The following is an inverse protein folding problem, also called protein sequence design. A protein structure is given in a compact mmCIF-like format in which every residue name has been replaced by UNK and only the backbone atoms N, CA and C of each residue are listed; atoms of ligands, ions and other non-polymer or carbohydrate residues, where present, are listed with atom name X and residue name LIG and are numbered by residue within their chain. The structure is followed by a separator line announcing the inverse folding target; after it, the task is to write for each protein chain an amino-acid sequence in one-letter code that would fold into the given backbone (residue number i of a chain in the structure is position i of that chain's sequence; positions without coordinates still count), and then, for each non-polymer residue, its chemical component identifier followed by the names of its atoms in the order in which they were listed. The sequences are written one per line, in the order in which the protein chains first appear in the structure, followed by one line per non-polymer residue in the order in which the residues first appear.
data_IF_698867863365
#
_entry.id   IF_698867863365
#
_cell.length_a   1.000
_cell.length_b   1.000
_cell.length_c   1.000
_cell.angle_alpha   90.00
_cell.angle_beta   90.00
_cell.angle_gamma   90.00
#
_symmetry.space_group_name_H-M   'P 1'
#
loop_
_entity.id
_entity.type
_entity.pdbx_description
1 polymer ?
#
# COMPACT_ATOMS: atom_id res chain seq x y z
N UNK A 1 2.25 -11.20 19.16
CA UNK A 1 2.51 -9.67 18.98
C UNK A 1 2.61 -9.93 17.26
N UNK A 2 1.66 -8.81 16.69
CA UNK A 2 1.79 -8.20 15.85
C UNK A 2 3.40 -7.41 15.10
N UNK A 3 3.49 -7.96 13.66
CA UNK A 3 4.33 -7.68 13.19
C UNK A 3 5.41 -5.90 12.50
N UNK A 4 5.46 -5.40 13.15
CA UNK A 4 5.33 -3.99 12.45
C UNK A 4 6.41 -4.03 11.13
N UNK A 5 5.99 -3.19 10.59
CA UNK A 5 6.78 -3.11 8.60
C UNK A 5 6.45 -1.65 8.72
N UNK A 6 7.42 -0.79 8.09
CA UNK A 6 7.99 0.15 7.07
C UNK A 6 8.08 0.35 6.18
N UNK A 7 7.43 1.48 5.12
CA UNK A 7 7.71 1.55 3.67
C UNK A 7 9.62 1.87 3.67
N UNK A 8 9.95 1.30 1.90
CA UNK A 8 11.51 1.94 1.75
C UNK A 8 10.64 3.01 1.01
N UNK A 9 11.04 4.17 1.34
CA UNK A 9 9.98 5.20 0.63
C UNK A 9 11.53 6.02 -0.56
N UNK A 10 11.35 5.72 -1.64
CA UNK A 10 11.49 5.82 -2.92
C UNK A 10 11.23 7.64 -3.25
N UNK A 11 11.00 8.13 -2.51
CA UNK A 11 10.18 9.43 -3.42
C UNK A 11 11.49 10.82 -2.84
N UNK A 12 12.48 10.13 -2.21
CA UNK A 12 13.42 11.36 -1.65
C UNK A 12 14.80 10.36 -2.71
N UNK A 13 14.66 11.42 -3.47
CA UNK A 13 16.00 11.08 -4.67
C UNK A 13 17.12 11.18 -4.16
N UNK A 14 17.16 11.40 -2.87
CA UNK A 14 18.81 12.23 -1.97
C UNK A 14 19.42 11.39 -1.34
N UNK A 15 18.41 10.45 -0.88
CA UNK A 15 18.91 9.03 -0.56
C UNK A 15 18.98 8.01 -1.31
N UNK A 16 20.11 7.28 -1.22
CA UNK A 16 19.98 5.96 -1.59
C UNK A 16 19.36 4.78 -0.54
N UNK A 17 18.63 3.80 -1.83
CA UNK A 17 17.71 2.92 -1.16
C UNK A 17 18.16 2.05 -0.17
N UNK A 18 19.50 1.89 -0.45
CA UNK A 18 19.86 0.58 0.39
C UNK A 18 20.54 1.80 1.78
N UNK A 19 21.00 2.67 1.74
CA UNK A 19 21.34 3.54 3.09
C UNK A 19 20.21 3.34 3.86
N UNK A 20 19.14 3.64 3.10
CA UNK A 20 17.52 3.82 3.67
C UNK A 20 17.05 2.01 4.19
N UNK A 21 17.49 0.98 4.07
CA UNK A 21 17.08 0.53 3.85
C UNK A 21 18.05 -0.57 5.17
N UNK A 22 19.23 -0.19 5.15
CA UNK A 22 20.61 -0.23 6.65
C UNK A 22 19.85 0.27 7.79
N UNK A 23 19.91 1.68 7.18
CA UNK A 23 18.89 2.86 8.78
C UNK A 23 17.60 1.71 8.97
N UNK A 24 16.81 1.55 8.33
CA UNK A 24 15.28 1.05 8.83
C UNK A 24 15.58 -0.78 9.64
N UNK A 25 16.87 -0.82 9.17
CA UNK A 25 17.27 -2.53 9.96
C UNK A 25 17.82 -2.00 11.14
N UNK A 26 19.18 -1.15 11.25
CA UNK A 26 20.14 -0.59 12.36
C UNK A 26 18.45 -0.25 13.55
N UNK A 27 17.68 0.92 12.71
CA UNK A 27 16.29 1.03 14.04
C UNK A 27 15.80 0.01 14.58
N UNK A 28 15.71 -1.37 14.26
CA UNK A 28 15.05 -2.04 14.75
C UNK A 28 13.72 -2.87 14.31
N UNK A 29 13.23 -2.51 13.04
CA UNK A 29 12.23 -2.83 12.16
C UNK A 29 13.16 -4.06 11.39
N UNK A 30 12.01 -5.05 11.36
CA UNK A 30 12.59 -6.49 10.62
C UNK A 30 11.80 -6.79 9.33
N UNK A 31 10.55 -5.84 9.39
CA UNK A 31 9.74 -6.28 8.08
C UNK A 31 9.47 -4.61 7.70
N UNK A 32 9.31 -4.68 6.47
CA UNK A 32 9.27 -3.78 5.66
C UNK A 32 8.15 -4.11 4.09
N UNK A 33 7.75 -3.30 3.80
CA UNK A 33 7.23 -3.04 2.39
C UNK A 33 7.88 -2.04 1.26
N UNK A 34 8.08 -2.33 -0.04
CA UNK A 34 8.25 -1.80 -1.33
C UNK A 34 7.20 -1.58 -1.98
N UNK A 35 7.95 -0.04 -2.86
CA UNK A 35 6.98 0.17 -4.07
C UNK A 35 7.33 0.08 -5.28
N UNK A 36 6.66 -0.73 -5.79
CA UNK A 36 7.51 -1.90 -7.00
C UNK A 36 6.97 -0.89 -8.51
N UNK A 37 7.87 -0.51 -8.99
CA UNK A 37 7.25 0.13 -10.58
C UNK A 37 8.34 0.45 -10.94
N UNK A 38 7.86 0.50 -12.40
CA UNK A 38 9.20 0.44 -13.62
C UNK A 38 9.52 2.64 -13.54
N UNK A 39 10.84 2.54 -12.83
CA UNK A 39 11.33 3.95 -13.03
C UNK A 39 12.32 4.16 -13.33
N UNK A 40 12.78 4.15 -14.67
CA UNK A 40 14.76 4.06 -14.86
C UNK A 40 15.40 5.05 -13.90
N UNK A 41 14.76 6.08 -13.58
CA UNK A 41 15.50 6.92 -12.45
C UNK A 41 15.67 6.39 -10.88
N UNK A 42 15.70 5.15 -10.92
CA UNK A 42 15.77 4.67 -9.42
C UNK A 42 17.19 4.37 -9.28
N UNK A 43 17.74 4.73 -8.42
CA UNK A 43 19.45 4.72 -7.84
C UNK A 43 19.38 2.99 -7.60
N UNK A 44 18.34 2.33 -7.27
CA UNK A 44 18.35 0.77 -7.08
C UNK A 44 17.13 0.28 -7.44
N UNK A 45 17.63 -0.82 -8.26
CA UNK A 45 16.06 -1.59 -8.97
C UNK A 45 15.33 -2.08 -7.92
N UNK A 46 13.73 -2.54 -8.31
CA UNK A 46 13.07 -3.06 -6.81
C UNK A 46 13.63 -4.28 -6.51
N UNK A 47 14.03 -5.47 -7.47
CA UNK A 47 14.28 -6.78 -7.31
C UNK A 47 15.64 -6.67 -6.34
N UNK A 48 16.82 -5.37 -6.21
CA UNK A 48 17.93 -5.10 -5.76
C UNK A 48 17.37 -5.02 -4.60
N UNK A 49 16.72 -4.36 -4.54
CA UNK A 49 16.09 -3.81 -2.89
C UNK A 49 15.86 -5.02 -2.17
N UNK A 50 14.96 -5.73 -2.90
CA UNK A 50 14.11 -7.21 -2.12
C UNK A 50 15.47 -8.18 -1.66
N UNK A 51 15.75 -8.23 -3.06
CA UNK A 51 17.06 -8.93 -2.03
C UNK A 51 18.06 -8.27 -1.30
N UNK A 52 18.83 -7.57 -1.53
CA UNK A 52 19.32 -6.75 -0.30
C UNK A 52 18.90 -6.36 0.84
N UNK A 53 17.79 -6.62 0.90
CA UNK A 53 17.06 -6.03 2.23
C UNK A 53 16.80 -8.01 2.93
N UNK A 54 16.43 -8.73 2.04
CA UNK A 54 16.46 -9.93 2.35
C UNK A 54 17.79 -10.68 2.92
N UNK A 55 19.05 -10.20 2.36
CA UNK A 55 20.50 -10.49 2.42
C UNK A 55 21.10 -9.76 3.78
N UNK A 56 20.01 -9.04 4.57
CA UNK A 56 20.38 -8.78 5.87
C UNK A 56 19.59 -8.76 6.92
N UNK A 57 18.65 -9.57 6.26
CA UNK A 57 17.96 -10.12 7.67
C UNK A 57 16.40 -9.47 7.54
N UNK A 58 16.25 -8.66 6.63
CA UNK A 58 14.52 -8.29 6.58
C UNK A 58 13.62 -8.57 6.28
N UNK A 59 12.30 -8.92 6.31
CA UNK A 59 11.02 -9.76 5.84
C UNK A 59 10.35 -8.80 5.11
N UNK A 60 9.97 -9.18 3.27
CA UNK A 60 9.31 -8.16 2.61
C UNK A 60 7.82 -8.96 2.89
N UNK A 61 7.25 -8.30 3.77
CA UNK A 61 5.57 -8.10 4.42
C UNK A 61 4.53 -8.47 3.03
N UNK A 62 4.91 -7.07 1.53
CA UNK A 62 4.20 -6.87 0.40
C UNK A 62 5.13 -6.19 -0.24
N UNK A 63 4.20 -6.34 -1.46
CA UNK A 63 4.97 -5.15 -2.30
C UNK A 63 3.62 -3.84 -3.08
N UNK A 64 3.76 -2.99 -2.95
CA UNK A 64 3.11 -1.59 -3.59
C UNK A 64 3.33 -1.41 -5.13
N UNK A 65 2.33 -2.05 -5.88
CA UNK A 65 1.95 -1.86 -7.23
C UNK A 65 2.23 -0.50 -7.60
N UNK A 66 3.00 0.04 -8.83
CA UNK A 66 2.63 1.14 -9.62
C UNK A 66 1.13 1.45 -10.08
N UNK A 67 0.69 2.89 -10.20
CA UNK A 67 -0.73 3.28 -10.67
C UNK A 67 -0.84 4.37 -11.05
N UNK A 68 0.99 4.72 -12.12
CA UNK A 68 0.44 5.66 -12.92
C UNK A 68 -0.94 5.62 -13.97
N UNK A 69 -1.09 4.27 -14.34
CA UNK A 69 -1.45 4.44 -15.57
C UNK A 69 -3.12 3.83 -15.21
N UNK A 70 -3.39 3.41 -14.09
CA UNK A 70 -4.12 2.60 -13.69
C UNK A 70 -5.92 3.31 -13.71
N UNK A 71 -6.16 4.62 -14.23
CA UNK A 71 -7.11 5.22 -14.30
C UNK A 71 -7.75 4.11 -15.91
N UNK A 72 -6.80 4.30 -16.93
CA UNK A 72 -6.51 3.30 -18.21
C UNK A 72 -7.47 2.70 -18.18
N UNK A 73 -7.64 1.73 -17.05
CA UNK A 73 -8.19 0.40 -16.85
C UNK A 73 -10.00 0.86 -17.15
N UNK A 74 -10.07 1.68 -16.08
CA UNK A 74 -11.48 2.15 -16.31
C UNK A 74 -11.86 2.84 -17.61
N UNK A 75 -11.22 3.58 -18.32
CA UNK A 75 -11.39 4.52 -19.61
C UNK A 75 -11.71 3.81 -21.18
N UNK A 76 -13.31 3.73 -21.03
CA UNK A 76 -13.94 3.33 -22.67
C UNK A 76 -13.73 4.00 -23.68
N UNK A 77 -12.89 5.01 -23.40
CA UNK A 77 -12.49 5.46 -24.51
C UNK A 77 -11.61 5.42 -24.99
N UNK A 78 -10.30 5.19 -24.62
CA UNK A 78 -9.30 4.64 -24.78
C UNK A 78 -9.25 3.16 -26.14
N UNK A 79 -8.27 2.70 -26.85
CA UNK A 79 -8.19 1.69 -27.68
C UNK A 79 -8.37 0.81 -27.08
N UNK A 80 -8.94 -0.80 -26.86
CA UNK A 80 -8.62 -2.05 -26.07
C UNK A 80 -6.88 -2.67 -26.19
N UNK A 81 -6.23 -2.35 -27.47
CA UNK A 81 -5.01 -2.43 -27.40
C UNK A 81 -4.43 -1.51 -26.28
N UNK A 82 -4.54 -0.52 -26.08
CA UNK A 82 -4.03 0.41 -25.95
C UNK A 82 -3.82 -0.01 -24.10
N UNK A 83 -4.87 -0.11 -23.50
CA UNK A 83 -5.57 -0.49 -22.19
C UNK A 83 -4.94 -1.93 -21.66
N UNK A 84 -4.85 -2.82 -22.95
CA UNK A 84 -4.12 -4.11 -22.90
C UNK A 84 -3.27 -4.12 -22.67
N UNK A 85 -2.11 -3.09 -22.74
CA UNK A 85 -0.75 -2.96 -22.67
C UNK A 85 -0.58 -2.85 -20.55
N UNK A 86 -1.43 -1.76 -20.52
CA UNK A 86 -1.19 -1.18 -18.88
C UNK A 86 -1.94 -2.39 -18.10
N UNK A 87 -3.23 -3.35 -18.62
CA UNK A 87 -3.11 -4.88 -17.93
C UNK A 87 -1.50 -5.81 -17.64
N UNK A 88 -1.23 -5.80 -19.03
CA UNK A 88 -0.53 -6.81 -19.53
C UNK A 88 0.84 -6.23 -18.03
N UNK A 89 1.20 -5.02 -18.38
CA UNK A 89 2.06 -4.38 -17.27
C UNK A 89 1.83 -4.91 -15.68
N UNK A 90 0.67 -4.79 -15.08
CA UNK A 90 0.16 -5.56 -13.87
C UNK A 90 0.72 -6.87 -14.29
N UNK A 91 0.16 -7.89 -15.18
CA UNK A 91 0.13 -9.03 -14.68
C UNK A 91 2.14 -9.25 -15.42
N UNK A 92 2.78 -8.74 -15.61
CA UNK A 92 3.70 -8.91 -15.55
C UNK A 92 4.67 -8.48 -14.67
N UNK A 93 4.11 -7.76 -13.66
CA UNK A 93 4.17 -7.30 -12.21
C UNK A 93 4.17 -8.06 -11.39
N UNK A 94 2.83 -8.83 -11.09
CA UNK A 94 2.40 -10.04 -10.32
C UNK A 94 3.08 -11.33 -10.94
N UNK A 95 3.78 -11.48 -11.86
CA UNK A 95 4.32 -12.95 -11.85
C UNK A 95 5.62 -12.75 -11.65
N UNK A 96 6.29 -11.35 -11.55
CA UNK A 96 7.37 -10.72 -11.07
C UNK A 96 7.69 -11.15 -9.57
N UNK A 97 6.58 -11.05 -9.27
CA UNK A 97 6.47 -10.79 -7.61
C UNK A 97 6.03 -12.35 -7.06
N UNK A 98 5.45 -12.93 -7.77
CA UNK A 98 5.38 -14.85 -7.60
C UNK A 98 7.57 -15.11 -7.77
N UNK A 99 8.00 -14.92 -8.72
CA UNK A 99 9.30 -15.08 -9.37
C UNK A 99 10.11 -15.20 -7.55
N UNK A 100 10.01 -13.82 -6.83
CA UNK A 100 10.47 -13.53 -5.57
C UNK A 100 9.57 -13.79 -4.58
N UNK A 101 8.58 -14.86 -4.87
CA UNK A 101 7.91 -15.15 -3.08
C UNK A 101 7.59 -14.47 -2.31
N UNK A 102 6.89 -13.24 -3.32
CA UNK A 102 5.65 -12.04 -2.87
C UNK A 102 4.53 -13.32 -3.27
N UNK A 103 3.19 -12.54 -1.89
CA UNK A 103 2.56 -13.08 -1.75
C UNK A 103 1.18 -12.75 -1.82
N UNK A 104 1.56 -11.29 -1.41
CA UNK A 104 0.86 -10.37 -1.41
C UNK A 104 1.59 -8.93 -2.14
N UNK A 105 0.15 -8.48 -2.70
CA UNK A 105 0.67 -7.37 -3.51
C UNK A 105 -0.47 -5.82 -3.41
N UNK A 106 -0.15 -4.78 -3.01
CA UNK A 106 -0.93 -3.76 -3.11
C UNK A 106 -0.84 -3.09 -4.48
N UNK A 107 -2.34 -2.46 -4.65
CA UNK A 107 -2.56 -2.34 -6.00
C UNK A 107 -4.04 -1.13 -5.76
N UNK A 108 -3.66 0.02 -6.38
CA UNK A 108 -4.62 1.14 -6.18
C UNK A 108 -5.90 0.48 -7.41
N UNK A 109 -6.72 1.02 -6.97
CA UNK A 109 -8.41 0.96 -8.45
C UNK A 109 -8.36 2.77 -9.35
N UNK A 110 -8.06 2.99 -9.08
CA UNK A 110 -7.49 4.85 -9.22
C UNK A 110 -6.37 5.69 -8.64
N UNK A 111 -5.88 6.65 -9.74
CA UNK A 111 -5.53 7.59 -9.68
C UNK A 111 -5.61 9.02 -9.24
N UNK A 112 -5.51 9.84 -8.96
CA UNK A 112 -6.22 11.36 -8.62
C UNK A 112 -7.49 11.48 -8.70
N UNK A 113 -8.28 12.58 -9.06
CA UNK A 113 -9.48 12.67 -8.98
C UNK A 113 -10.08 12.80 -10.09
N UNK A 114 -9.67 12.73 -11.35
CA UNK A 114 -10.42 12.43 -12.80
C UNK A 114 -10.30 11.55 -12.73
N UNK A 115 -10.42 10.66 -12.43
CA UNK A 115 -10.59 8.74 -12.89
C UNK A 115 -11.75 8.82 -13.78
N UNK A 116 -11.83 7.84 -14.38
CA UNK A 116 -12.82 7.46 -15.53
C UNK A 116 -13.90 7.21 -14.19
N UNK A 117 -15.40 7.18 -14.39
CA UNK A 117 -16.47 6.69 -13.52
C UNK A 117 -16.43 4.88 -13.79
N UNK A 118 -16.36 4.23 -12.88
CA UNK A 118 -16.11 2.45 -12.81
C UNK A 118 -17.17 1.71 -13.47
N UNK A 119 -17.32 1.31 -14.50
CA UNK A 119 -17.69 0.22 -15.35
C UNK A 119 -17.54 -1.27 -16.02
N UNK A 120 -18.09 -1.90 -16.54
CA UNK A 120 -18.52 -3.49 -16.78
C UNK A 120 -16.82 -3.90 -17.41
N UNK A 121 -16.47 -2.50 -18.63
CA UNK A 121 -15.09 -3.05 -19.04
C UNK A 121 -14.13 -2.74 -18.17
N UNK A 122 -14.45 -2.13 -17.16
CA UNK A 122 -12.76 -1.53 -16.50
C UNK A 122 -13.07 -2.92 -15.17
N UNK A 123 -14.07 -3.72 -14.75
CA UNK A 123 -13.91 -4.81 -14.43
C UNK A 123 -13.26 -6.37 -15.49
N UNK A 124 -14.06 -6.24 -17.03
CA UNK A 124 -13.26 -7.68 -17.77
C UNK A 124 -11.53 -7.06 -17.44
N UNK A 125 -11.15 -6.07 -17.76
CA UNK A 125 -10.14 -5.90 -17.45
C UNK A 125 -9.19 -6.31 -15.86
N UNK A 126 -9.93 -5.56 -15.29
CA UNK A 126 -9.19 -6.30 -13.61
C UNK A 126 -9.70 -7.88 -13.56
N UNK A 127 -10.58 -8.77 -13.98
CA UNK A 127 -10.69 -9.92 -13.94
C UNK A 127 -9.70 -10.58 -14.45
N UNK A 128 -9.29 -10.58 -15.75
CA UNK A 128 -7.86 -11.14 -16.06
C UNK A 128 -6.62 -10.43 -15.14
N UNK A 129 -6.53 -9.65 -14.63
CA UNK A 129 -5.29 -9.33 -13.48
C UNK A 129 -5.53 -10.40 -12.40
N UNK A 130 -6.80 -10.59 -11.78
CA UNK A 130 -7.29 -11.34 -10.79
C UNK A 130 -6.70 -12.43 -11.00
N UNK A 131 -7.54 -13.38 -12.24
CA UNK A 131 -7.51 -14.46 -12.46
C UNK A 131 -5.88 -15.03 -12.32
N UNK A 132 -4.45 -14.05 -13.12
CA UNK A 132 -3.70 -14.68 -12.93
C UNK A 132 -2.86 -15.06 -11.65
N UNK A 133 -3.38 -13.89 -10.69
CA UNK A 133 -2.63 -13.74 -9.27
C UNK A 133 -3.18 -14.91 -8.42
N UNK A 134 -4.73 -15.35 -9.10
CA UNK A 134 -5.12 -16.73 -8.20
C UNK A 134 -4.47 -17.81 -8.76
N UNK A 135 -4.20 -17.63 -10.23
CA UNK A 135 -3.31 -18.88 -10.93
C UNK A 135 -1.68 -18.85 -9.77
N UNK A 136 -1.51 -18.39 -9.54
CA UNK A 136 -0.07 -18.08 -9.15
C UNK A 136 -0.13 -17.92 -7.15
N UNK A 137 -1.19 -17.79 -6.73
CA UNK A 137 -1.31 -18.11 -5.47
C UNK A 137 -1.40 -16.61 -4.84
N UNK A 138 -1.16 -15.63 -5.27
CA UNK A 138 -0.72 -14.36 -4.88
C UNK A 138 -2.26 -13.39 -4.50
N UNK A 139 -2.45 -12.66 -3.62
CA UNK A 139 -3.35 -11.99 -3.05
C UNK A 139 -3.36 -10.57 -3.20
N UNK A 140 -4.34 -10.05 -3.89
CA UNK A 140 -4.59 -8.28 -4.26
C UNK A 140 -5.16 -7.70 -3.08
N UNK A 141 -4.70 -6.76 -2.12
CA UNK A 141 -5.42 -5.76 -1.70
C UNK A 141 -5.43 -4.75 -2.70
N UNK A 142 -6.55 -4.29 -2.74
CA UNK A 142 -7.39 -2.93 -3.42
C UNK A 142 -6.91 -1.98 -2.05
N UNK A 143 -6.88 -0.65 -2.24
CA UNK A 143 -6.35 0.28 -1.23
C UNK A 143 -7.19 1.44 -1.76
N UNK A 144 -7.76 1.90 -0.48
CA UNK A 144 -9.10 2.80 -0.86
C UNK A 144 -7.89 3.97 -0.61
N UNK A 145 -8.39 4.71 -1.86
CA UNK A 145 -7.58 5.96 -2.63
C UNK A 145 -8.82 7.26 -2.29
N UNK A 146 -8.71 8.09 -3.68
CA UNK A 146 -8.99 9.22 -3.04
C UNK A 146 -10.73 9.42 -3.90
N UNK A 147 -10.95 8.58 -4.40
CA UNK A 147 -12.22 8.35 -4.70
C UNK A 147 -13.39 7.21 -4.39
N UNK A 148 -14.13 7.55 -4.09
CA UNK A 148 -15.39 6.63 -3.32
C UNK A 148 -16.19 5.88 -4.54
N UNK A 149 -16.56 4.82 -4.07
CA UNK A 149 -17.55 3.54 -5.13
C UNK A 149 -16.66 2.58 -5.45
N UNK A 150 -15.16 3.22 -5.94
CA UNK A 150 -14.44 1.80 -6.56
C UNK A 150 -14.48 0.38 -6.06
N UNK A 151 -14.23 0.66 -5.09
CA UNK A 151 -14.12 -0.46 -3.62
C UNK A 151 -15.14 -1.43 -3.73
N UNK A 152 -16.00 -0.49 -3.44
CA UNK A 152 -17.54 -1.40 -3.47
C UNK A 152 -17.91 -1.80 -4.71
N UNK A 153 -17.83 -1.08 -5.78
CA UNK A 153 -18.38 -1.65 -7.16
C UNK A 153 -17.27 -2.60 -7.54
N UNK A 154 -16.13 -3.09 -7.76
CA UNK A 154 -15.27 -4.37 -7.36
C UNK A 154 -15.69 -5.54 -6.26
N UNK A 155 -15.87 -5.10 -5.11
CA UNK A 155 -15.81 -6.26 -4.40
C UNK A 155 -18.12 -6.30 -4.15
N UNK A 156 -18.33 -5.94 -5.24
CA UNK A 156 -20.10 -6.12 -5.05
C UNK A 156 -19.65 -7.15 -6.72
N UNK A 157 -19.03 -7.29 -7.33
CA UNK A 157 -19.33 -8.06 -8.61
C UNK A 157 -17.78 -8.81 -8.92
N UNK A 158 -17.02 -9.07 -8.33
CA UNK A 158 -15.88 -10.05 -8.09
C UNK A 158 -16.13 -10.76 -6.81
N UNK A 159 -16.13 -12.25 -6.95
CA UNK A 159 -16.15 -12.76 -5.69
C UNK A 159 -15.52 -13.83 -5.76
N UNK A 160 -13.81 -12.76 -5.39
CA UNK A 160 -12.39 -14.03 -5.26
C UNK A 160 -12.03 -14.12 -3.67
N UNK A 161 -11.26 -15.08 -3.42
CA UNK A 161 -10.81 -14.86 -1.92
C UNK A 161 -9.46 -14.48 -2.11
N UNK A 162 -8.57 -14.15 -3.24
CA UNK A 162 -7.60 -13.63 -3.51
C UNK A 162 -7.41 -12.19 -3.84
N UNK A 163 -8.89 -11.70 -3.65
CA UNK A 163 -9.02 -10.02 -3.34
C UNK A 163 -9.14 -9.48 -2.15
N UNK A 164 -8.56 -8.59 -1.40
CA UNK A 164 -9.09 -7.55 -0.51
C UNK A 164 -8.85 -6.79 0.04
N UNK A 165 -8.83 -5.98 0.79
CA UNK A 165 -8.66 -4.57 1.27
C UNK A 165 -7.42 -4.14 1.54
N UNK A 166 -6.58 -2.85 1.36
CA UNK A 166 -5.27 -2.48 1.58
C UNK A 166 -5.98 -1.24 2.46
N UNK A 167 -6.13 -1.40 4.19
CA UNK A 167 -6.97 0.14 4.46
C UNK A 167 -5.50 0.73 4.64
N UNK A 168 -5.79 1.99 3.68
CA UNK A 168 -5.49 3.25 4.16
C UNK A 168 -6.26 4.73 4.94
N UNK A 169 -5.42 4.44 6.33
CA UNK A 169 -6.01 5.62 7.15
C UNK A 169 -5.64 6.86 6.74
N UNK A 170 -4.80 7.10 5.90
CA UNK A 170 -4.42 8.61 6.11
C UNK A 170 -5.08 9.05 5.03
N UNK A 171 -5.28 7.62 3.92
CA UNK A 171 -6.73 8.51 2.69
C UNK A 171 -8.04 8.66 3.04
N UNK A 172 -8.42 7.46 4.38
CA UNK A 172 -9.80 7.97 4.96
C UNK A 172 -9.66 9.14 5.33
N UNK A 173 -9.26 9.67 6.49
CA UNK A 173 -8.84 10.74 7.03
C UNK A 173 -9.33 11.98 5.66
N UNK A 174 -7.93 12.24 5.11
CA UNK A 174 -8.08 13.12 4.01
C UNK A 174 -9.12 12.93 3.08
N UNK A 175 -9.76 12.58 2.40
CA UNK A 175 -10.84 12.46 1.37
C UNK A 175 -12.34 11.87 1.95
N UNK A 176 -12.37 10.96 2.95
CA UNK A 176 -13.46 10.23 3.27
C UNK A 176 -14.08 10.99 4.39
N UNK A 177 -13.60 11.69 5.43
CA UNK A 177 -14.11 12.31 6.99
C UNK A 177 -14.20 11.44 7.72
N UNK A 178 -13.13 10.66 7.78
CA UNK A 178 -13.72 8.80 8.70
C UNK A 178 -14.74 8.39 8.33
N UNK A 179 -15.27 8.86 7.56
CA UNK A 179 -16.59 7.75 6.70
C UNK A 179 -15.98 6.90 5.97
N UNK A 180 -15.77 4.83 6.57
CA UNK A 180 -15.38 4.13 5.45
C UNK A 180 -16.50 3.03 6.14
N UNK A 181 -16.67 2.14 5.36
CA UNK A 181 -17.64 1.14 5.11
C UNK A 181 -17.19 0.03 5.28
N UNK A 182 -16.44 -0.07 6.96
CA UNK A 182 -15.77 -1.31 7.69
C UNK A 182 -16.36 -2.67 7.12
N UNK A 183 -17.87 -2.48 7.38
CA UNK A 183 -18.66 -3.89 7.63
C UNK A 183 -18.52 -4.47 6.15
N UNK A 184 -18.73 -4.12 5.03
CA UNK A 184 -18.26 -4.68 3.67
C UNK A 184 -16.77 -5.55 3.38
N UNK A 185 -16.26 -4.77 4.25
CA UNK A 185 -14.06 -5.45 4.42
C UNK A 185 -14.06 -6.41 5.83
N UNK A 186 -15.12 -6.72 6.47
CA UNK A 186 -15.34 -7.49 7.98
C UNK A 186 -14.41 -8.88 7.18
N UNK A 187 -13.10 -9.20 7.63
CA UNK A 187 -12.25 -10.36 7.31
C UNK A 187 -11.99 -9.78 6.22
N UNK A 188 -11.88 -9.29 5.56
CA UNK A 188 -11.03 -8.71 3.79
C UNK A 188 -9.81 -8.06 3.90
N UNK A 189 -9.82 -7.32 5.00
CA UNK A 189 -8.51 -6.87 4.96
C UNK A 189 -7.40 -7.59 5.08
N UNK A 190 -6.21 -7.28 4.01
CA UNK A 190 -5.04 -7.86 4.40
C UNK A 190 -4.03 -7.25 4.99
N UNK A 191 -4.29 -5.88 3.97
CA UNK A 191 -3.19 -4.98 4.57
C UNK A 191 -3.49 -3.60 4.80
N UNK A 192 -3.32 -2.91 5.72
CA UNK A 192 -3.11 -1.35 6.16
C UNK A 192 -1.67 -0.45 5.83
N UNK A 193 -2.21 0.72 5.47
CA UNK A 193 -1.34 1.46 5.21
C UNK A 193 -1.58 2.93 6.52
N UNK A 194 -0.62 2.82 7.24
CA UNK A 194 -0.76 3.59 8.44
C UNK A 194 0.30 4.96 8.48
N UNK A 195 -0.59 6.58 8.28
CA UNK A 195 0.57 7.28 8.50
C UNK A 195 -0.49 8.09 8.77
N UNK A 196 -0.35 9.56 9.10
CA UNK A 196 -1.05 10.51 9.79
C UNK A 196 -1.11 11.75 8.53
N UNK A 197 -2.15 12.54 9.00
CA UNK A 197 -2.47 14.08 8.49
C UNK A 197 -3.17 14.67 8.90
N UNK A 198 -3.36 16.10 8.97
CA UNK A 198 -4.07 17.03 9.02
C UNK A 198 -4.96 17.54 8.58
N UNK A 199 -5.78 17.06 7.53
CA UNK A 199 -7.11 16.99 6.64
C UNK A 199 -6.93 17.48 5.20
N UNK A 200 -5.44 18.58 5.25
CA UNK A 200 -5.14 19.40 4.13
C UNK A 200 -4.61 18.75 3.48
N UNK A 201 -3.82 17.56 3.35
CA UNK A 201 -3.69 17.04 2.65
C UNK A 201 -3.43 15.44 2.74
N UNK A 202 -2.65 14.92 2.30
CA UNK A 202 -2.28 13.40 1.88
C UNK A 202 -0.71 13.26 2.45
N UNK A 203 -0.14 13.50 3.15
CA UNK A 203 1.17 14.34 3.84
C UNK A 203 1.94 13.17 4.40
N UNK A 204 1.63 11.46 3.97
CA UNK A 204 2.33 10.34 4.87
C UNK A 204 3.00 10.74 6.20
N UNK A 205 2.80 11.59 7.61
CA UNK A 205 3.17 12.11 8.20
C UNK A 205 3.59 10.49 9.35
N UNK A 206 4.08 10.90 10.26
CA UNK A 206 3.92 10.04 11.72
C UNK A 206 2.89 9.66 12.31
N UNK A 207 2.08 8.53 12.38
CA UNK A 207 0.98 8.36 13.66
C UNK A 207 1.25 9.59 14.72
N UNK A 208 0.20 9.89 15.00
CA UNK A 208 0.13 10.63 15.95
C UNK A 208 0.85 12.27 15.87
N UNK A 209 1.61 12.48 14.53
CA UNK A 209 2.06 14.21 14.14
C UNK A 209 0.51 14.58 13.83
N UNK A 210 -0.40 14.16 13.30
CA UNK A 210 -1.55 14.68 12.65
C UNK A 210 -2.86 14.66 13.09
N UNK A 211 -4.02 14.79 13.17
CA UNK A 211 -5.09 15.12 13.59
C UNK A 211 -5.90 13.58 13.49
N UNK A 212 -5.55 12.38 12.78
CA UNK A 212 -6.14 10.89 13.13
C UNK A 212 -6.36 10.62 14.34
N UNK A 213 -7.86 10.03 14.89
CA UNK A 213 -8.37 9.40 15.98
C UNK A 213 -7.44 7.80 15.74
N UNK A 214 -6.30 8.11 16.62
CA UNK A 214 -5.91 6.57 16.12
C UNK A 214 -6.64 5.35 16.88
N UNK A 215 -7.21 5.92 17.86
CA UNK A 215 -8.06 4.63 18.96
C UNK A 215 -9.50 4.15 18.35
N UNK A 216 -10.21 5.09 17.36
CA UNK A 216 -11.03 4.66 16.37
C UNK A 216 -10.42 4.02 15.33
N UNK A 217 -9.88 4.04 14.59
CA UNK A 217 -8.86 3.44 13.95
C UNK A 217 -8.93 2.29 14.12
N UNK A 218 -7.69 1.82 15.22
CA UNK A 218 -7.52 0.72 15.85
C UNK A 218 -9.17 -0.29 15.98
N UNK A 219 -9.84 0.31 16.51
CA UNK A 219 -11.02 0.00 16.76
C UNK A 219 -12.07 -0.72 16.46
N UNK A 220 -11.72 -0.33 14.38
CA UNK A 220 -12.09 -0.39 13.81
C UNK A 220 -11.90 -1.78 13.07
N UNK A 221 -10.13 -1.48 12.77
CA UNK A 221 -9.39 -2.43 12.33
C UNK A 221 -9.54 -3.74 12.75
N UNK A 222 -9.58 -4.11 14.17
CA UNK A 222 -9.93 -5.12 15.20
C UNK A 222 -11.64 -5.71 15.05
N UNK A 223 -12.41 -4.77 14.89
CA UNK A 223 -14.09 -4.84 14.99
C UNK A 223 -14.14 -6.01 13.36
N UNK A 224 -12.76 -5.46 12.14
CA UNK A 224 -12.92 -6.01 10.80
C UNK A 224 -12.12 -7.53 10.87
N UNK A 225 -11.61 -7.68 12.16
CA UNK A 225 -10.67 -8.84 12.25
C UNK A 225 -9.53 -9.08 11.66
N UNK A 226 -9.14 -7.78 11.72
CA UNK A 226 -7.54 -7.66 10.72
C UNK A 226 -6.76 -7.98 11.83
N UNK A 227 -5.84 -8.92 11.24
CA UNK A 227 -4.81 -9.50 11.87
C UNK A 227 -3.23 -9.83 11.47
N UNK A 228 -3.26 -8.76 10.62
CA UNK A 228 -2.00 -8.65 9.74
C UNK A 228 -0.79 -6.93 10.63
N UNK A 229 0.32 -7.70 9.79
CA UNK A 229 0.93 -6.44 10.46
C UNK A 229 1.00 -4.93 10.59
N UNK A 230 1.41 -4.19 11.39
CA UNK A 230 0.85 -2.64 11.38
C UNK A 230 2.50 -2.34 10.63
N UNK A 231 1.22 -1.55 9.14
CA UNK A 231 2.37 -1.16 8.46
C UNK A 231 2.11 0.13 8.20
N UNK A 232 3.30 1.01 8.66
CA UNK A 232 3.69 1.81 8.47
C UNK A 232 3.93 2.94 7.00
N UNK A 233 3.06 3.68 6.44
CA UNK A 233 3.55 4.15 4.84
C UNK A 233 3.81 5.62 5.36
N UNK A 234 5.58 5.66 5.84
CA UNK A 234 5.50 6.94 6.34
C UNK A 234 6.53 7.62 4.94
N UNK A 235 6.20 9.45 4.70
CA UNK A 235 7.23 9.99 3.80
C UNK A 235 8.11 10.77 4.13
N UNK A 236 9.59 10.53 4.10
CA UNK A 236 10.82 11.49 4.68
C UNK A 236 10.76 13.08 3.79
N UNK A 237 9.86 13.53 3.92
CA UNK A 237 10.18 14.53 3.11
C UNK A 237 9.21 16.03 3.55
N UNK A 238 9.37 17.41 3.75
CA UNK A 238 9.10 18.28 3.66
C UNK A 238 9.39 18.50 5.55
N UNK A 239 8.47 18.74 6.60
CA UNK A 239 9.26 18.82 7.61
C UNK A 239 9.88 18.11 8.27
N UNK A 240 10.28 16.69 7.79
CA UNK A 240 10.89 15.53 8.48
C UNK A 240 12.64 15.68 7.72
N UNK A 241 12.80 16.78 7.05
CA UNK A 241 13.92 16.78 6.30
C UNK A 241 15.11 17.67 6.68
N UNK A 242 14.56 18.20 7.95
CA UNK A 242 15.12 18.86 9.58
C UNK A 242 15.55 17.77 9.90
N UNK A 243 15.06 16.78 9.86
CA UNK A 243 15.38 15.96 11.12
C UNK A 243 16.32 14.56 10.29
N UNK A 244 17.25 13.84 10.79
CA UNK A 244 18.24 12.71 10.33
C UNK A 244 16.99 11.92 10.45
N UNK A 245 17.30 11.05 9.11
CA UNK A 245 16.66 9.75 8.65
C UNK A 245 16.65 8.41 9.48
N UNK A 246 17.77 8.63 10.14
CA UNK A 246 17.55 7.50 11.27
C UNK A 246 16.67 8.14 12.49
N UNK A 247 17.07 9.53 12.94
CA UNK A 247 15.51 10.03 14.02
C UNK A 247 14.41 10.06 13.43
N UNK A 248 14.09 10.37 12.25
CA UNK A 248 12.72 9.77 11.48
C UNK A 248 12.14 8.65 11.51
N UNK A 249 13.19 7.10 11.23
CA UNK A 249 12.68 5.88 11.48
C UNK A 249 13.26 5.48 13.02
N UNK A 250 12.95 6.59 13.93
CA UNK A 250 13.31 5.61 15.37
C UNK A 250 11.77 6.35 15.67
N UNK A 251 11.35 7.55 15.20
CA UNK A 251 10.32 8.18 16.07
C UNK A 251 9.58 7.21 15.30
N UNK A 252 9.28 6.77 14.08
CA UNK A 252 8.11 5.51 13.44
C UNK A 252 8.09 4.27 13.68
N UNK A 253 9.42 4.22 14.32
CA UNK A 253 9.36 2.56 15.01
C UNK A 253 8.62 3.12 16.61
N UNK A 254 9.08 3.88 17.27
CA UNK A 254 8.37 4.22 18.90
C UNK A 254 6.62 4.70 18.46
N UNK A 255 6.76 4.72 17.47
CA UNK A 255 4.84 5.01 17.21
C UNK A 255 3.91 3.99 16.55
N UNK A 256 5.05 3.17 15.62
CA UNK A 256 4.81 1.74 15.40
C UNK A 256 4.32 0.86 16.49
N UNK A 257 5.28 0.81 17.69
CA UNK A 257 5.17 0.08 18.95
C UNK A 257 4.26 0.21 19.65
N UNK A 258 3.64 1.49 19.81
CA UNK A 258 2.08 2.13 20.66
C UNK A 258 0.85 1.68 19.57
N UNK A 259 0.81 1.58 18.28
CA UNK A 259 -0.20 1.51 17.81
C UNK A 259 -0.27 0.08 17.79
N UNK A 260 0.52 -0.54 17.63
CA UNK A 260 1.02 -2.41 17.99
C UNK A 260 0.32 -2.95 18.92
N UNK A 261 0.23 -2.13 20.48
CA UNK A 261 0.37 -2.14 21.73
C UNK A 261 -1.20 -2.15 22.01
N UNK A 262 -2.11 -0.79 20.74
CA UNK A 262 -3.42 -0.79 21.08
C UNK A 262 -4.09 -1.94 20.16
N UNK A 263 -3.77 -2.91 19.31
CA UNK A 263 -4.04 -3.77 18.58
C UNK A 263 -3.64 -4.69 19.60
N UNK A 264 -3.53 -4.65 20.53
CA UNK A 264 -3.32 -6.08 21.81
C UNK A 264 -4.62 -5.75 22.90
N UNK A 265 -4.87 -4.74 23.17
CA UNK A 265 -5.54 -4.06 24.23
C UNK A 265 -7.01 -4.21 23.94
#
# INVERSE_FOLDING_TARGET
MRELAVVVNNKNKEINPKDMIDTIYKVGFRNIFLQWYNDDSLKMLQEEQLEYARKIGLNVAFVHLGYKRINDIWDETLQEEEVSKVVDEYIEDIKACSKYGIDLVIMHLTSKFDAPEYNEKGLERLRRIIEVAEELGIKIAFENTKIRGYLEYVFTNINSKNIGLCYDAGHCHAHFDDEFNYEMFKNKIFAVHLHDNDKSSDQHLIPFDGTIDWNNVVSKLRECNYNGPVTLELSYRNEYLEVDVENFYKRGYSTGETLRKMFEN
#
